data_IF_427684536855
#
_entry.id   IF_427684536855
#
_cell.length_a   1.000
_cell.length_b   1.000
_cell.length_c   1.000
_cell.angle_alpha   90.00
_cell.angle_beta   90.00
_cell.angle_gamma   90.00
#
_symmetry.space_group_name_H-M   'P 1'
#
loop_
_entity.id
_entity.type
_entity.pdbx_description
1 polymer ?
#
# COMPACT_ATOMS: atom_id res chain seq x y z
N UNK A 1 -4.61 -28.28 37.42
CA UNK A 1 -4.65 -26.69 36.09
C UNK A 1 -6.47 -27.00 36.32
N UNK A 2 -6.67 -25.71 36.46
CA UNK A 2 -7.87 -25.24 36.42
C UNK A 2 -8.55 -25.68 35.19
N UNK A 3 -9.76 -25.89 35.21
CA UNK A 3 -10.64 -26.45 33.96
C UNK A 3 -11.24 -25.05 33.40
N UNK A 4 -11.10 -24.35 33.38
CA UNK A 4 -10.93 -22.68 33.34
C UNK A 4 -9.74 -22.25 32.38
N UNK A 5 -8.89 -22.64 32.85
CA UNK A 5 -7.39 -22.26 32.09
C UNK A 5 -7.72 -23.39 30.66
N UNK A 6 -8.12 -24.67 31.22
CA UNK A 6 -8.39 -25.40 30.27
C UNK A 6 -8.86 -25.44 29.02
N UNK A 7 -9.99 -24.44 29.10
CA UNK A 7 -11.21 -24.10 28.12
C UNK A 7 -10.81 -23.03 27.37
N UNK A 8 -9.97 -22.36 27.99
CA UNK A 8 -9.66 -21.12 27.64
C UNK A 8 -8.19 -21.17 26.45
N UNK A 9 -7.43 -21.98 26.62
CA UNK A 9 -6.45 -22.83 26.08
C UNK A 9 -6.61 -23.07 24.58
N UNK A 10 -8.38 -24.14 25.10
CA UNK A 10 -8.87 -24.61 23.35
C UNK A 10 -9.77 -23.86 22.48
N UNK A 11 -10.00 -22.46 23.14
CA UNK A 11 -10.55 -21.64 22.50
C UNK A 11 -9.95 -20.77 21.64
N UNK A 12 -8.20 -20.78 22.58
CA UNK A 12 -7.45 -19.60 21.88
C UNK A 12 -7.35 -20.50 20.82
N UNK A 13 -7.10 -21.90 20.67
CA UNK A 13 -6.31 -22.92 19.90
C UNK A 13 -7.38 -23.23 18.67
N UNK A 14 -8.64 -22.75 18.66
CA UNK A 14 -9.76 -22.98 17.98
C UNK A 14 -9.73 -21.91 17.10
N UNK A 15 -9.75 -20.44 17.41
CA UNK A 15 -9.99 -18.84 17.29
C UNK A 15 -8.63 -18.96 16.22
N UNK A 16 -7.22 -19.06 16.79
CA UNK A 16 -6.32 -19.39 15.64
C UNK A 16 -6.44 -20.59 14.95
N UNK A 17 -6.64 -21.62 14.56
CA UNK A 17 -6.91 -22.70 13.90
C UNK A 17 -8.38 -21.93 12.66
N UNK A 18 -9.03 -21.42 12.79
CA UNK A 18 -10.27 -20.41 12.31
C UNK A 18 -10.10 -19.71 11.59
N UNK A 19 -8.77 -18.56 12.20
CA UNK A 19 -7.74 -17.67 11.23
C UNK A 19 -7.11 -18.67 10.39
N UNK A 20 -6.37 -19.08 10.80
CA UNK A 20 -5.16 -19.27 9.23
C UNK A 20 -6.06 -20.08 8.66
N UNK A 21 -7.29 -20.92 9.01
CA UNK A 21 -8.13 -21.43 7.86
C UNK A 21 -8.72 -20.53 7.08
N UNK A 22 -8.96 -19.34 7.80
CA UNK A 22 -9.20 -18.33 6.82
C UNK A 22 -8.45 -17.33 5.83
N UNK A 23 -7.33 -17.78 6.16
CA UNK A 23 -6.08 -16.69 5.72
C UNK A 23 -5.78 -17.80 4.36
N UNK A 24 -5.67 -18.97 4.94
CA UNK A 24 -5.64 -20.17 4.34
C UNK A 24 -6.90 -20.50 2.50
N UNK A 25 -7.81 -20.52 2.86
CA UNK A 25 -8.99 -20.54 2.21
C UNK A 25 -9.08 -19.17 1.23
N UNK A 26 -8.16 -18.26 1.85
CA UNK A 26 -8.21 -16.55 0.84
C UNK A 26 -7.44 -16.48 0.07
N UNK A 27 -6.06 -17.07 0.40
CA UNK A 27 -4.42 -17.47 0.09
C UNK A 27 -5.02 -18.27 -1.46
N UNK A 28 -6.26 -19.60 -1.18
CA UNK A 28 -6.31 -20.31 -2.19
C UNK A 28 -7.25 -19.86 -3.09
N UNK A 29 -7.81 -19.13 -2.14
CA UNK A 29 -9.19 -18.75 -3.56
C UNK A 29 -8.72 -17.30 -4.42
N UNK A 30 -7.50 -16.53 -3.63
CA UNK A 30 -6.97 -15.54 -4.73
C UNK A 30 -5.91 -16.06 -5.70
N UNK A 31 -5.24 -17.24 -5.30
CA UNK A 31 -4.48 -18.42 -6.02
C UNK A 31 -5.17 -18.83 -7.11
N UNK A 32 -6.28 -18.95 -6.96
CA UNK A 32 -7.58 -20.06 -8.15
C UNK A 32 -8.09 -18.64 -9.14
N UNK A 33 -8.18 -17.34 -8.32
CA UNK A 33 -8.51 -16.34 -9.10
C UNK A 33 -7.54 -15.73 -10.18
N UNK A 34 -6.30 -15.66 -9.78
CA UNK A 34 -5.07 -15.40 -10.17
C UNK A 34 -4.65 -16.20 -11.46
N UNK A 35 -4.92 -17.95 -10.98
CA UNK A 35 -5.39 -18.66 -12.36
C UNK A 35 -5.89 -18.43 -13.61
N UNK A 36 -7.04 -18.33 -12.77
CA UNK A 36 -8.28 -18.40 -13.56
C UNK A 36 -8.27 -17.49 -14.93
N UNK A 37 -8.01 -16.03 -14.28
CA UNK A 37 -7.43 -15.08 -14.97
C UNK A 37 -6.18 -15.34 -16.25
N UNK A 38 -5.33 -16.06 -15.61
CA UNK A 38 -4.18 -16.18 -16.62
C UNK A 38 -4.86 -17.24 -17.50
N UNK A 39 -5.71 -17.90 -17.19
CA UNK A 39 -6.23 -19.32 -18.08
C UNK A 39 -7.14 -18.31 -19.37
N UNK A 40 -7.60 -17.04 -18.81
CA UNK A 40 -8.44 -16.69 -19.38
C UNK A 40 -8.68 -15.99 -21.00
N UNK A 41 -6.64 -15.29 -20.38
CA UNK A 41 -5.72 -14.75 -21.23
C UNK A 41 -4.99 -15.76 -22.17
N UNK A 42 -5.15 -16.84 -21.91
CA UNK A 42 -4.45 -18.02 -23.26
C UNK A 42 -5.81 -18.35 -24.49
N UNK A 43 -6.89 -17.67 -24.55
CA UNK A 43 -8.05 -18.11 -25.08
C UNK A 43 -7.44 -17.59 -26.46
N UNK A 44 -7.00 -16.36 -26.98
CA UNK A 44 -6.88 -15.76 -27.96
C UNK A 44 -5.67 -15.71 -28.74
N UNK A 45 -4.84 -16.86 -29.24
CA UNK A 45 -3.79 -16.86 -29.81
C UNK A 45 -4.47 -17.43 -31.11
N UNK A 46 -4.38 -16.27 -31.87
CA UNK A 46 -4.54 -16.44 -33.25
C UNK A 46 -2.82 -16.79 -33.95
N UNK A 47 -3.41 -18.09 -35.17
CA UNK A 47 -2.20 -18.94 -35.41
C UNK A 47 -0.97 -18.14 -36.00
N UNK A 48 0.44 -18.27 -35.70
CA UNK A 48 1.18 -16.92 -36.65
C UNK A 48 1.43 -17.27 -37.97
N UNK A 49 1.69 -16.61 -38.72
CA UNK A 49 1.94 -16.55 -40.22
C UNK A 49 3.81 -16.68 -39.97
N UNK A 50 4.49 -17.09 -41.15
CA UNK A 50 5.84 -17.83 -40.81
C UNK A 50 6.29 -16.31 -41.18
N UNK A 51 7.11 -15.63 -41.28
CA UNK A 51 8.27 -14.81 -40.87
C UNK A 51 8.36 -12.98 -40.97
N UNK A 52 8.84 -12.75 -39.45
CA UNK A 52 9.32 -11.63 -39.14
C UNK A 52 9.98 -12.23 -37.76
N UNK A 53 11.42 -11.64 -37.57
CA UNK A 53 11.99 -11.66 -36.24
C UNK A 53 11.35 -10.76 -35.67
N UNK A 54 11.01 -11.43 -34.26
CA UNK A 54 10.77 -11.08 -33.35
C UNK A 54 11.89 -10.73 -31.95
N UNK A 55 12.43 -9.00 -32.00
CA UNK A 55 12.84 -8.45 -30.90
C UNK A 55 12.05 -9.10 -29.19
N UNK A 56 13.09 -9.75 -28.52
CA UNK A 56 12.14 -9.85 -27.08
C UNK A 56 12.42 -8.76 -26.10
N UNK A 57 11.22 -8.21 -26.45
CA UNK A 57 10.58 -7.30 -25.34
C UNK A 57 9.34 -7.80 -24.42
N UNK A 58 9.40 -8.45 -23.56
CA UNK A 58 8.04 -8.48 -22.79
C UNK A 58 7.67 -7.17 -22.12
N UNK A 59 6.75 -6.41 -22.94
CA UNK A 59 6.05 -5.51 -21.93
C UNK A 59 5.47 -5.54 -20.85
N UNK A 60 6.09 -4.86 -19.56
CA UNK A 60 4.98 -5.44 -18.44
C UNK A 60 3.76 -5.00 -18.55
N UNK A 61 2.54 -5.33 -18.07
CA UNK A 61 1.29 -5.03 -17.76
C UNK A 61 0.92 -3.64 -17.85
N UNK A 62 0.24 -2.77 -18.39
CA UNK A 62 -0.20 -1.54 -18.71
C UNK A 62 -0.45 -1.37 -16.90
N UNK A 63 -0.03 -0.49 -16.23
CA UNK A 63 -0.13 -0.29 -15.16
C UNK A 63 -1.39 0.37 -14.87
N UNK A 64 -2.62 0.16 -13.90
CA UNK A 64 -3.66 0.91 -13.69
C UNK A 64 -3.26 2.57 -14.04
N UNK A 65 -4.14 3.26 -15.12
CA UNK A 65 -4.20 5.02 -14.93
C UNK A 65 -5.21 5.33 -14.09
N UNK A 66 -4.30 6.30 -13.43
CA UNK A 66 -5.30 6.91 -12.76
C UNK A 66 -5.46 6.58 -11.11
N UNK A 67 -4.25 6.28 -10.57
CA UNK A 67 -3.60 5.97 -9.26
C UNK A 67 -3.91 7.39 -8.44
N UNK A 68 -4.06 7.18 -7.27
CA UNK A 68 -4.33 7.77 -6.11
C UNK A 68 -3.64 7.64 -4.87
N UNK A 69 -2.24 8.12 -4.68
CA UNK A 69 -1.62 7.96 -4.04
C UNK A 69 -0.91 9.25 -2.89
N UNK A 70 -0.88 8.52 -1.39
CA UNK A 70 -0.48 9.27 -0.64
C UNK A 70 0.84 8.89 -1.27
N UNK A 71 2.20 9.98 0.02
CA UNK A 71 3.37 9.94 -0.19
C UNK A 71 3.64 8.52 0.08
N UNK A 72 2.67 8.24 1.32
CA UNK A 72 3.62 7.18 2.19
C UNK A 72 2.89 6.08 1.21
N UNK A 73 2.02 5.83 0.09
CA UNK A 73 2.18 4.59 -0.33
C UNK A 73 3.32 4.88 -2.11
N UNK A 74 3.52 5.86 -2.45
CA UNK A 74 4.19 6.06 -3.35
C UNK A 74 5.75 5.59 -2.50
N UNK A 75 5.91 5.64 -1.94
CA UNK A 75 7.18 5.45 -0.95
C UNK A 75 7.40 3.71 -1.31
N UNK A 76 6.23 2.93 -1.30
CA UNK A 76 6.54 1.49 -2.03
C UNK A 76 6.90 1.45 -3.26
N UNK A 77 6.50 2.05 -4.50
CA UNK A 77 6.68 1.93 -5.72
C UNK A 77 8.34 2.04 -5.53
N UNK A 78 9.22 1.42 -5.16
CA UNK A 78 10.63 1.36 -5.86
C UNK A 78 11.07 -0.01 -6.87
N UNK A 79 10.45 -0.70 -7.44
CA UNK A 79 10.52 -1.96 -8.25
C UNK A 79 10.70 -2.70 -7.32
N UNK A 80 11.52 -2.88 -6.08
CA UNK A 80 11.69 -3.80 -5.37
C UNK A 80 11.55 -5.28 -5.33
N UNK A 81 9.60 -4.76 -5.14
CA UNK A 81 9.13 -6.00 -5.11
C UNK A 81 8.44 -7.06 -5.84
N UNK A 82 8.95 -6.87 -7.12
CA UNK A 82 8.41 -7.68 -8.64
C UNK A 82 6.64 -7.39 -9.16
N UNK A 83 5.72 -6.69 -7.92
CA UNK A 83 4.47 -6.31 -8.14
C UNK A 83 4.58 -4.52 -8.61
N UNK A 84 4.94 -4.05 -7.95
CA UNK A 84 4.83 -2.65 -8.27
C UNK A 84 5.86 -2.04 -8.97
N UNK A 85 5.33 -1.02 -10.11
CA UNK A 85 6.57 -0.35 -11.07
C UNK A 85 7.40 0.30 -10.02
N UNK A 86 8.85 0.79 -10.54
CA UNK A 86 9.56 2.01 -9.77
C UNK A 86 9.15 2.94 -10.66
N UNK A 87 8.28 3.98 -9.36
CA UNK A 87 7.58 5.45 -9.66
C UNK A 87 8.69 6.46 -8.84
N UNK A 88 8.21 8.02 -9.49
CA UNK A 88 8.36 9.08 -8.81
C UNK A 88 7.68 9.99 -9.32
N UNK A 89 7.29 10.56 -7.75
CA UNK A 89 6.25 11.97 -8.77
C UNK A 89 7.21 13.06 -8.65
N UNK A 90 6.84 14.15 -9.55
CA UNK A 90 6.14 15.43 -9.82
C UNK A 90 5.79 16.47 -9.57
N UNK A 91 5.48 17.29 -8.12
CA UNK A 91 4.45 18.14 -8.45
C UNK A 91 3.02 17.43 -8.61
N UNK A 92 3.01 16.04 -7.72
CA UNK A 92 2.34 15.26 -7.82
C UNK A 92 1.61 14.47 -8.79
N UNK A 93 2.46 14.52 -9.75
CA UNK A 93 2.10 13.59 -10.89
C UNK A 93 2.64 12.35 -10.84
N UNK A 94 2.53 11.66 -10.77
CA UNK A 94 3.34 10.27 -10.59
C UNK A 94 3.69 9.72 -12.23
N UNK A 95 5.03 9.24 -12.23
CA UNK A 95 5.18 8.77 -13.30
C UNK A 95 5.81 7.62 -13.20
N UNK A 96 5.86 6.47 -14.08
CA UNK A 96 6.14 4.98 -14.31
C UNK A 96 7.62 5.37 -14.78
N UNK A 97 8.48 4.99 -14.04
CA UNK A 97 10.35 5.13 -14.37
C UNK A 97 10.56 4.06 -14.75
N UNK A 98 9.84 2.71 -14.66
CA UNK A 98 10.47 1.16 -14.96
C UNK A 98 11.32 1.32 -16.03
N UNK A 99 11.18 1.60 -16.83
CA UNK A 99 12.06 1.79 -18.15
C UNK A 99 13.30 2.65 -18.07
N UNK A 100 13.55 3.50 -16.91
CA UNK A 100 14.42 3.95 -16.35
C UNK A 100 15.51 2.77 -15.47
N UNK A 101 15.20 1.88 -15.45
CA UNK A 101 15.78 1.34 -13.76
C UNK A 101 17.34 1.25 -14.01
N UNK A 102 18.01 1.50 -14.65
CA UNK A 102 19.12 1.79 -14.42
C UNK A 102 19.89 3.04 -14.43
N UNK A 103 18.44 3.92 -14.34
CA UNK A 103 19.09 5.36 -13.34
C UNK A 103 18.43 5.45 -12.24
N UNK A 104 17.14 4.80 -11.97
CA UNK A 104 16.53 5.04 -10.49
C UNK A 104 16.01 3.54 -9.92
N UNK A 105 16.99 2.76 -10.49
CA UNK A 105 16.71 1.58 -9.51
C UNK A 105 17.59 1.68 -8.49
N UNK A 106 17.74 0.62 -7.76
CA UNK A 106 18.47 0.34 -6.00
C UNK A 106 20.00 0.17 -6.70
N UNK A 107 20.69 0.82 -5.97
CA UNK A 107 22.15 1.39 -6.03
C UNK A 107 22.64 1.96 -7.22
N UNK A 108 21.64 2.91 -8.43
CA UNK A 108 21.91 3.79 -9.65
C UNK A 108 22.16 5.18 -8.80
N UNK A 109 22.29 6.00 -9.62
CA UNK A 109 23.04 7.71 -9.61
C UNK A 109 21.75 7.91 -8.68
N UNK A 110 20.46 7.83 -9.47
CA UNK A 110 19.36 8.89 -8.73
C UNK A 110 17.92 7.47 -7.90
N UNK A 111 18.92 6.65 -7.26
CA UNK A 111 18.12 5.96 -6.92
C UNK A 111 17.50 6.12 -5.69
N UNK A 112 17.93 7.50 -5.49
CA UNK A 112 17.16 8.28 -4.32
C UNK A 112 16.02 8.78 -4.65
N UNK A 113 14.96 8.91 -5.65
CA UNK A 113 14.24 9.23 -6.34
C UNK A 113 13.11 8.68 -6.02
N UNK A 114 13.60 6.87 -6.45
CA UNK A 114 12.35 6.03 -6.24
C UNK A 114 11.39 6.02 -5.04
N UNK A 115 10.09 6.19 -5.58
CA UNK A 115 9.23 6.18 -4.35
C UNK A 115 8.93 7.42 -3.75
N UNK A 116 9.42 8.31 -4.57
CA UNK A 116 9.50 10.05 -3.50
C UNK A 116 9.07 10.60 -5.20
N UNK A 117 8.76 11.83 -4.16
CA UNK A 117 8.45 13.20 -4.72
C UNK A 117 9.54 14.28 -4.75
N UNK A 118 10.01 14.46 -6.16
CA UNK A 118 11.34 14.60 -6.24
C UNK A 118 11.09 15.71 -6.69
N UNK A 119 10.26 16.94 -7.02
CA UNK A 119 10.32 18.25 -7.76
C UNK A 119 11.11 19.23 -7.13
N UNK A 120 11.59 19.60 -6.07
CA UNK A 120 12.81 20.50 -5.00
C UNK A 120 14.05 19.43 -6.01
N UNK A 121 14.07 18.59 -5.26
CA UNK A 121 16.02 17.75 -5.92
C UNK A 121 16.12 18.22 -7.24
N UNK A 122 15.15 17.72 -8.60
CA UNK A 122 15.20 17.89 -10.05
C UNK A 122 15.31 19.37 -9.78
N UNK A 123 14.51 20.91 -9.12
CA UNK A 123 15.11 22.41 -9.36
C UNK A 123 16.04 22.41 -9.26
N UNK A 124 16.45 22.02 -7.67
CA UNK A 124 18.20 22.26 -7.11
C UNK A 124 19.05 21.11 -7.81
N UNK A 125 18.83 20.21 -8.74
CA UNK A 125 19.58 19.30 -9.39
C UNK A 125 20.69 18.54 -8.02
N UNK A 126 19.71 18.38 -7.12
CA UNK A 126 20.07 17.50 -5.70
C UNK A 126 19.91 16.46 -5.70
N UNK A 127 20.92 15.18 -5.36
CA UNK A 127 20.64 13.99 -4.96
C UNK A 127 20.38 13.53 -3.29
N UNK A 128 20.18 14.53 -2.87
CA UNK A 128 20.18 14.69 -1.46
C UNK A 128 18.65 13.97 -1.40
N UNK A 129 18.31 13.51 -0.32
CA UNK A 129 17.16 12.74 0.23
C UNK A 129 16.21 13.96 0.82
N UNK A 130 16.69 14.70 1.73
CA UNK A 130 15.74 16.20 1.97
C UNK A 130 15.53 16.86 1.15
N UNK A 131 15.95 16.51 0.29
CA UNK A 131 15.31 17.63 -1.45
C UNK A 131 14.20 16.96 -1.73
N UNK A 132 13.88 15.65 -1.67
CA UNK A 132 12.77 14.90 -1.93
C UNK A 132 11.48 15.13 -1.52
N UNK A 133 11.20 16.34 -1.98
CA UNK A 133 9.53 17.09 -1.38
C UNK A 133 9.04 17.77 -3.09
N UNK A 134 8.16 18.39 -2.21
CA UNK A 134 7.23 19.09 -3.42
C UNK A 134 7.63 20.85 -2.88
N UNK A 135 8.46 21.19 -1.40
CA UNK A 135 8.46 22.44 -1.35
C UNK A 135 9.69 23.10 -2.24
N UNK A 136 8.73 24.17 -2.75
CA UNK A 136 9.48 24.93 -3.86
C UNK A 136 9.31 26.25 -3.48
N UNK A 137 9.56 26.87 -2.12
CA UNK A 137 8.91 28.53 -1.82
C UNK A 137 10.34 29.27 -2.10
N UNK A 138 11.61 28.54 -1.63
CA UNK A 138 12.50 29.36 -1.15
C UNK A 138 13.50 29.17 -3.35
N UNK A 139 12.79 28.54 -4.23
CA UNK A 139 13.05 28.24 -5.83
C UNK A 139 13.63 29.64 -6.16
N UNK A 140 14.76 29.98 -7.23
CA UNK A 140 14.84 31.17 -7.46
C UNK A 140 14.24 30.50 -9.16
N UNK A 141 14.19 31.90 -9.78
CA UNK A 141 13.47 31.74 -11.12
C UNK A 141 14.25 30.31 -12.24
N UNK A 142 15.60 30.03 -11.97
CA UNK A 142 16.78 29.60 -12.47
C UNK A 142 16.12 27.82 -12.63
N UNK A 143 16.45 27.48 -10.87
CA UNK A 143 15.40 26.52 -10.09
C UNK A 143 14.16 26.13 -10.89
N UNK A 144 12.97 27.27 -10.97
CA UNK A 144 11.87 26.71 -11.31
C UNK A 144 12.04 26.68 -13.05
N UNK A 145 12.64 27.12 -13.96
CA UNK A 145 12.85 27.29 -15.25
C UNK A 145 13.40 25.54 -15.44
N UNK A 146 14.36 25.13 -14.29
CA UNK A 146 15.26 23.66 -14.46
C UNK A 146 14.42 22.37 -13.98
N UNK A 147 13.35 22.94 -13.34
CA UNK A 147 12.51 22.24 -12.91
C UNK A 147 10.84 21.55 -14.25
N UNK A 148 10.99 22.69 -14.77
CA UNK A 148 10.21 23.12 -16.02
C UNK A 148 10.85 21.89 -16.94
N UNK A 149 11.99 22.34 -16.99
CA UNK A 149 12.55 21.05 -18.52
C UNK A 149 12.47 20.04 -18.04
N UNK A 150 12.43 19.75 -16.93
CA UNK A 150 12.53 17.91 -16.43
C UNK A 150 11.17 17.69 -16.30
N UNK A 151 10.19 18.38 -15.67
CA UNK A 151 8.61 18.10 -16.08
C UNK A 151 8.81 17.28 -17.39
N UNK A 152 8.83 18.36 -18.36
CA UNK A 152 8.70 18.38 -20.12
C UNK A 152 9.38 17.04 -20.14
N UNK A 153 10.24 16.69 -19.73
CA UNK A 153 11.22 15.22 -20.32
C UNK A 153 10.62 14.14 -19.77
N UNK A 154 10.11 14.46 -18.80
CA UNK A 154 9.20 13.46 -17.99
C UNK A 154 8.23 12.85 -18.65
N UNK A 155 7.25 13.74 -18.57
CA UNK A 155 6.26 14.05 -19.61
C UNK A 155 5.95 13.24 -20.86
N UNK A 156 6.78 13.31 -21.85
CA UNK A 156 7.38 12.42 -22.88
C UNK A 156 8.20 11.14 -23.03
N UNK A 157 8.80 11.73 -21.91
CA UNK A 157 9.65 9.50 -21.59
C UNK A 157 8.76 8.93 -21.25
N UNK A 158 7.98 9.64 -20.17
CA UNK A 158 7.38 7.87 -19.17
C UNK A 158 6.10 8.38 -19.12
N UNK A 159 5.16 6.73 -18.75
CA UNK A 159 3.89 7.07 -18.50
C UNK A 159 3.35 8.02 -17.40
N UNK A 160 2.43 8.53 -17.32
CA UNK A 160 1.66 8.60 -15.80
C UNK A 160 0.95 7.84 -15.82
N UNK A 161 1.33 6.79 -14.25
CA UNK A 161 0.20 6.10 -13.55
C UNK A 161 -0.50 6.81 -12.31
N UNK A 162 -0.63 8.45 -12.11
CA UNK A 162 -1.53 8.67 -11.40
C UNK A 162 -1.05 10.10 -10.96
N UNK A 163 -1.71 10.42 -9.48
CA UNK A 163 -1.50 11.80 -8.52
C UNK A 163 -0.94 11.41 -7.48
N UNK A 164 -0.16 12.27 -6.73
CA UNK A 164 -0.47 12.02 -5.24
C UNK A 164 -1.46 13.07 -4.60
N UNK A 165 -2.07 11.92 -4.08
CA UNK A 165 -3.09 13.11 -2.98
C UNK A 165 -2.63 13.19 -1.71
N UNK A 166 -3.44 14.17 -0.76
CA UNK A 166 -3.29 14.33 0.60
C UNK A 166 -3.41 13.38 1.25
N UNK A 167 -2.44 13.06 2.46
CA UNK A 167 -2.84 12.08 3.42
C UNK A 167 -3.85 12.34 4.41
N UNK A 168 -5.06 11.82 4.59
CA UNK A 168 -5.98 11.94 5.56
C UNK A 168 -5.78 12.00 6.97
N UNK A 169 -5.90 13.19 7.88
CA UNK A 169 -5.85 13.57 9.44
C UNK A 169 -7.00 13.26 9.93
N UNK A 170 -7.58 12.05 10.71
CA UNK A 170 -8.51 11.86 11.42
C UNK A 170 -8.12 11.81 12.65
N UNK A 171 -9.19 12.36 13.56
CA UNK A 171 -9.42 12.03 14.86
C UNK A 171 -9.58 10.49 14.80
N UNK A 172 -9.25 10.07 16.08
CA UNK A 172 -10.38 8.85 16.57
C UNK A 172 -11.58 9.13 16.14
N UNK A 173 -12.33 9.84 16.61
CA UNK A 173 -13.87 9.93 16.56
C UNK A 173 -14.25 10.33 15.12
N UNK A 174 -13.67 11.03 14.51
CA UNK A 174 -13.62 10.99 12.72
C UNK A 174 -13.80 9.61 12.26
N UNK A 175 -12.61 8.92 12.53
CA UNK A 175 -12.29 7.98 12.17
C UNK A 175 -13.49 6.64 12.25
N UNK A 176 -14.13 6.60 13.58
CA UNK A 176 -15.35 6.37 14.17
C UNK A 176 -16.46 5.97 13.03
N UNK A 177 -16.46 6.78 12.37
CA UNK A 177 -17.60 7.07 11.16
C UNK A 177 -17.08 6.63 9.51
N UNK A 178 -16.34 5.55 10.14
CA UNK A 178 -15.74 4.71 8.45
C UNK A 178 -16.33 3.27 9.10
N UNK A 179 -16.50 3.05 9.53
CA UNK A 179 -17.44 1.58 10.26
C UNK A 179 -17.90 1.01 9.19
N UNK A 180 -18.22 1.03 8.37
CA UNK A 180 -18.92 0.74 7.08
C UNK A 180 -20.37 0.27 7.25
N UNK A 181 -21.22 1.14 7.77
CA UNK A 181 -22.62 1.21 8.39
C UNK A 181 -22.77 2.35 7.43
N UNK A 182 -22.48 3.21 6.88
CA UNK A 182 -22.82 4.23 5.84
C UNK A 182 -22.08 3.86 4.26
N UNK A 183 -23.07 3.28 3.66
CA UNK A 183 -22.39 2.35 1.88
C UNK A 183 -21.95 3.57 1.41
N UNK A 184 -22.46 4.52 1.52
CA UNK A 184 -21.49 6.12 0.58
C UNK A 184 -20.27 6.68 1.22
N UNK A 185 -19.59 5.73 2.31
CA UNK A 185 -18.14 5.97 2.70
C UNK A 185 -17.47 4.53 2.36
N UNK A 186 -16.37 4.83 2.54
CA UNK A 186 -14.91 4.16 2.56
C UNK A 186 -14.95 3.26 3.89
N UNK A 187 -14.51 2.68 4.33
CA UNK A 187 -14.43 1.76 5.61
C UNK A 187 -13.35 1.52 5.62
N UNK A 188 -12.40 2.10 6.74
CA UNK A 188 -10.94 2.50 7.40
C UNK A 188 -11.04 1.52 8.95
N UNK A 189 -9.76 1.50 9.04
CA UNK A 189 -9.60 1.28 10.53
C UNK A 189 -7.82 1.44 10.62
N UNK A 190 -7.31 1.84 11.81
CA UNK A 190 -5.96 2.48 11.82
C UNK A 190 -5.16 0.98 12.87
N UNK A 191 -3.88 1.37 12.21
CA UNK A 191 -2.89 0.46 13.37
C UNK A 191 -1.83 1.16 13.83
N UNK A 192 -1.57 1.46 14.98
CA UNK A 192 -0.56 2.27 15.39
C UNK A 192 -0.68 3.76 14.18
N UNK A 193 -1.68 4.49 14.65
CA UNK A 193 -2.12 5.53 14.04
C UNK A 193 -1.70 5.76 12.31
N UNK A 194 -1.28 4.42 11.43
CA UNK A 194 -1.94 4.46 10.18
C UNK A 194 -3.05 4.02 10.01
N UNK A 195 -3.58 4.58 8.76
CA UNK A 195 -5.59 4.52 8.22
C UNK A 195 -5.03 3.86 7.21
N UNK A 196 -5.83 2.24 6.98
CA UNK A 196 -5.85 1.86 6.17
C UNK A 196 -7.50 1.81 5.61
N UNK A 197 -7.35 2.00 3.89
CA UNK A 197 -8.75 1.41 3.61
C UNK A 197 -9.12 0.03 3.30
N UNK A 198 -10.30 -0.94 4.23
CA UNK A 198 -10.37 -1.83 4.20
C UNK A 198 -11.83 -1.97 3.76
N UNK A 199 -12.47 -0.86 2.86
CA UNK A 199 -13.53 -1.15 2.02
C UNK A 199 -13.65 -2.74 0.79
N UNK A 200 -12.72 -3.13 0.24
CA UNK A 200 -11.92 -4.26 -0.30
C UNK A 200 -12.45 -5.62 0.56
N UNK A 201 -12.93 -5.49 1.99
CA UNK A 201 -12.29 -6.71 2.88
C UNK A 201 -13.96 -6.72 4.05
N UNK A 202 -14.96 -6.24 3.21
CA UNK A 202 -16.93 -6.31 3.65
C UNK A 202 -16.70 -7.47 4.75
N UNK A 203 -16.56 -8.66 4.31
CA UNK A 203 -16.68 -9.98 4.91
C UNK A 203 -15.99 -10.17 6.25
N UNK A 204 -14.85 -9.57 6.41
CA UNK A 204 -14.05 -9.75 7.21
C UNK A 204 -14.37 -8.10 8.40
N UNK A 205 -14.37 -7.16 7.43
CA UNK A 205 -14.18 -5.70 8.65
C UNK A 205 -15.91 -5.26 8.44
N UNK A 206 -16.44 -5.25 7.67
CA UNK A 206 -18.02 -4.60 7.50
C UNK A 206 -18.67 -5.11 9.09
N UNK A 207 -20.16 -4.47 8.75
CA UNK A 207 -20.91 -4.40 10.12
C UNK A 207 -21.10 -5.90 10.46
N UNK A 208 -21.46 -6.92 9.54
CA UNK A 208 -22.04 -8.28 9.93
C UNK A 208 -20.12 -9.16 9.67
N UNK A 209 -19.01 -8.29 9.74
CA UNK A 209 -17.98 -9.34 9.33
C UNK A 209 -17.01 -10.02 10.55
N UNK A 210 -16.22 -10.92 10.78
CA UNK A 210 -15.39 -11.49 11.80
C UNK A 210 -14.60 -10.69 12.87
N UNK A 211 -14.44 -9.64 12.74
CA UNK A 211 -13.79 -8.95 13.20
C UNK A 211 -14.16 -7.28 13.30
N UNK A 212 -14.47 -6.75 14.25
CA UNK A 212 -15.09 -5.27 14.68
C UNK A 212 -14.07 -4.50 14.72
N UNK A 213 -13.58 -4.20 13.45
CA UNK A 213 -12.24 -3.32 13.58
C UNK A 213 -12.20 -2.09 12.91
N UNK A 214 -13.42 -1.76 11.86
CA UNK A 214 -13.89 -0.74 10.99
C UNK A 214 -13.92 0.39 12.08
N UNK A 215 -13.59 1.70 11.71
CA UNK A 215 -13.59 2.70 12.34
C UNK A 215 -12.87 2.70 13.57
N UNK A 216 -11.98 1.63 13.66
CA UNK A 216 -10.96 2.00 15.44
C UNK A 216 -9.83 2.05 15.26
N UNK A 217 -9.26 2.19 16.24
CA UNK A 217 -7.57 1.70 16.05
C UNK A 217 -7.40 0.34 16.78
N UNK A 218 -7.22 -0.29 16.04
CA UNK A 218 -6.78 -1.87 16.23
C UNK A 218 -5.23 -2.32 16.74
N UNK A 219 -4.22 -1.54 16.99
CA UNK A 219 -2.68 -2.23 17.13
C UNK A 219 -2.81 -3.21 18.41
N UNK A 220 -3.55 -2.98 19.46
CA UNK A 220 -3.24 -3.71 20.66
C UNK A 220 -4.15 -5.07 20.04
N UNK A 221 -5.59 -4.82 19.64
CA UNK A 221 -6.13 -6.16 19.29
C UNK A 221 -5.47 -6.93 18.46
N UNK A 222 -5.15 -6.89 17.67
CA UNK A 222 -3.97 -7.23 16.32
C UNK A 222 -3.07 -7.90 17.28
N UNK A 223 -2.14 -7.32 18.08
CA UNK A 223 -1.19 -7.62 19.06
C UNK A 223 -1.73 -8.81 19.88
N UNK A 224 -2.73 -8.69 20.20
CA UNK A 224 -3.39 -10.11 20.90
C UNK A 224 -3.99 -11.16 20.51
N UNK A 225 -4.14 -10.82 19.36
CA UNK A 225 -5.45 -11.89 18.49
C UNK A 225 -6.27 -11.63 19.03
N UNK A 226 -7.00 -10.57 19.87
CA UNK A 226 -8.25 -10.66 20.38
C UNK A 226 -9.02 -9.98 19.60
N UNK A 227 -10.56 -10.54 19.37
CA UNK A 227 -11.86 -9.33 19.16
C UNK A 227 -13.01 -8.85 19.68
N UNK A 228 -12.08 -8.27 21.29
CA UNK A 228 -13.08 -7.85 21.95
C UNK A 228 -12.80 -6.16 21.44
N UNK A 229 -13.46 -5.40 21.25
CA UNK A 229 -14.13 -3.88 21.11
C UNK A 229 -13.03 -3.12 22.02
N UNK A 230 -12.90 -3.72 23.32
CA UNK A 230 -11.90 -2.63 24.39
C UNK A 230 -10.39 -2.65 24.54
N UNK A 231 -9.77 -3.47 23.49
CA UNK A 231 -8.64 -4.10 23.06
C UNK A 231 -8.28 -2.95 21.47
N UNK A 232 -9.50 -2.91 20.75
CA UNK A 232 -9.64 -1.51 19.91
C UNK A 232 -8.62 -0.62 20.11
N UNK A 233 -7.46 -0.29 20.46
CA UNK A 233 -6.45 0.87 21.27
C UNK A 233 -5.45 0.68 20.63
N UNK A 234 -4.38 2.35 20.38
CA UNK A 234 -2.91 2.55 20.46
C UNK A 234 -2.26 1.57 21.31
N UNK A 235 -2.77 1.62 22.39
CA UNK A 235 -2.02 1.19 23.58
C UNK A 235 -1.55 0.07 23.35
N UNK A 236 0.00 0.11 23.47
CA UNK A 236 0.80 -1.26 23.33
C UNK A 236 1.76 -1.95 24.05
N UNK A 237 1.41 -0.64 25.25
CA UNK A 237 2.76 -0.64 26.26
C UNK A 237 2.76 -2.04 26.74
N UNK A 238 2.04 -2.69 27.40
CA UNK A 238 1.67 -3.92 27.91
C UNK A 238 1.99 -5.49 26.95
N UNK A 239 2.09 -5.27 26.12
CA UNK A 239 2.32 -6.08 24.58
C UNK A 239 3.88 -6.80 25.07
N UNK A 240 3.53 -8.71 25.46
CA UNK A 240 4.55 -9.28 25.03
C UNK A 240 5.57 -8.79 23.99
N UNK A 241 7.04 -9.58 23.84
CA UNK A 241 7.51 -9.41 22.80
C UNK A 241 7.04 -10.17 21.60
N UNK A 242 6.40 -11.09 21.74
CA UNK A 242 5.73 -12.35 20.91
C UNK A 242 4.36 -11.89 20.67
N UNK A 243 3.69 -10.70 21.22
CA UNK A 243 2.48 -9.78 20.79
C UNK A 243 2.85 -8.69 19.99
N UNK A 244 3.94 -8.38 20.33
CA UNK A 244 4.52 -6.95 19.52
C UNK A 244 5.16 -7.72 18.04
N UNK A 245 5.83 -8.40 18.06
CA UNK A 245 6.25 -9.80 17.00
C UNK A 245 5.09 -10.28 15.95
N UNK A 246 3.66 -10.21 16.69
CA UNK A 246 2.68 -10.55 16.23
C UNK A 246 2.02 -9.37 15.40
N UNK A 247 1.99 -8.11 16.10
CA UNK A 247 1.54 -6.73 15.59
C UNK A 247 2.32 -6.38 14.37
N UNK A 248 3.63 -6.27 14.63
CA UNK A 248 4.86 -6.31 13.50
C UNK A 248 4.29 -6.99 12.04
N UNK A 249 4.31 -8.19 12.21
CA UNK A 249 3.40 -9.44 11.35
C UNK A 249 2.11 -8.66 10.51
N UNK A 250 1.62 -8.61 11.31
CA UNK A 250 -0.13 -7.59 10.42
C UNK A 250 -0.06 -6.59 9.88
N UNK A 251 0.86 -5.41 10.70
CA UNK A 251 1.55 -3.90 10.35
C UNK A 251 2.20 -4.47 8.81
N UNK A 252 2.91 -5.16 8.58
CA UNK A 252 3.38 -6.10 7.33
C UNK A 252 2.21 -6.15 6.15
N UNK A 253 1.09 -7.46 6.54
CA UNK A 253 0.50 -7.89 5.67
C UNK A 253 -0.89 -6.72 4.95
N UNK A 254 -0.88 -5.97 6.37
CA UNK A 254 -1.64 -4.83 5.83
C UNK A 254 -1.17 -3.84 4.84
N UNK A 255 0.19 -2.72 5.21
CA UNK A 255 0.48 -2.25 4.03
C UNK A 255 1.43 -3.21 2.89
N UNK A 256 0.68 -4.76 2.94
CA UNK A 256 1.29 -5.61 2.01
C UNK A 256 -0.27 -5.49 0.63
N UNK A 257 -1.16 -5.66 1.72
CA UNK A 257 -3.04 -5.60 1.32
C UNK A 257 -3.67 -4.47 0.95
N UNK A 258 -3.67 -3.74 1.65
CA UNK A 258 -4.55 -2.27 2.04
C UNK A 258 -3.97 -1.36 1.41
N UNK A 259 -4.68 -0.16 0.97
CA UNK A 259 -3.99 1.16 0.32
C UNK A 259 -3.98 2.03 1.86
N UNK A 260 -2.77 2.90 2.05
CA UNK A 260 -2.65 3.81 3.55
C UNK A 260 -3.61 5.12 3.02
N UNK A 261 -4.45 4.94 3.47
CA UNK A 261 -4.64 6.93 3.26
C UNK A 261 -4.64 7.78 4.17
N UNK A 262 -4.30 7.58 5.05
CA UNK A 262 -4.09 8.64 5.94
C UNK A 262 -3.25 8.37 7.54
N UNK A 263 -3.62 9.05 8.56
CA UNK A 263 -3.01 8.61 10.11
C UNK A 263 -4.14 9.47 10.89
N UNK A 264 -4.02 8.98 12.00
CA UNK A 264 -4.79 9.56 13.53
C UNK A 264 -3.92 10.36 14.07
N UNK A 265 -4.41 11.24 14.40
CA UNK A 265 -3.94 12.96 14.81
C UNK A 265 -5.10 13.08 16.09
N UNK A 266 -4.02 13.31 17.02
CA UNK A 266 -4.90 13.42 18.54
C UNK A 266 -4.18 13.82 19.42
#
# INVERSE_FOLDING_TARGET
MSLALAIGLVVGIYIAVAFLRAIYYHYVTSARLIAANAANMGGLATKPRPGTVAGTGGSPAAAPRGLELTLEELSKYTGQDGYRPLALSIRGVVYDVSSGIGFYGEGKPYGVYAGREVARALGKMSLNEEDCSADMKDFTEKEKATLEQWEAKFSDKYPVLGKVVPSLELTLEALAGFDGRDDSKPMYLAIRGVVFDVSSATAFYGPDGAYPFAGKECARALGKYSTDVEDCTADVEDLSVSEMDALRGWEAQFHTKYKVVGRVVG
#
